data_IF_547145815259
#
_entry.id   IF_547145815259
#
_cell.length_a   1.000
_cell.length_b   1.000
_cell.length_c   1.000
_cell.angle_alpha   90.00
_cell.angle_beta   90.00
_cell.angle_gamma   90.00
#
_symmetry.space_group_name_H-M   'P 1'
#
loop_
_entity.id
_entity.type
_entity.pdbx_description
1 polymer ?
#
# COMPACT_ATOMS: atom_id res chain seq x y z
N UNK A 1 -6.73 -22.57 -17.07
CA UNK A 1 -7.58 -22.49 -15.93
C UNK A 1 -8.73 -23.08 -15.46
N UNK A 2 -9.36 -24.18 -16.03
CA UNK A 2 -10.33 -25.06 -16.26
C UNK A 2 -10.06 -25.71 -14.62
N UNK A 3 -8.78 -26.48 -14.71
CA UNK A 3 -8.31 -27.45 -14.01
C UNK A 3 -8.27 -26.80 -12.03
N UNK A 4 -7.86 -25.56 -12.00
CA UNK A 4 -7.92 -24.96 -10.53
C UNK A 4 -8.93 -24.46 -10.53
N UNK A 5 -10.50 -23.87 -11.14
CA UNK A 5 -11.65 -23.81 -10.73
C UNK A 5 -12.34 -25.31 -10.10
N UNK A 6 -12.34 -26.36 -10.84
CA UNK A 6 -12.73 -27.69 -10.48
C UNK A 6 -12.31 -27.84 -9.60
N UNK A 7 -11.13 -27.50 -8.68
CA UNK A 7 -10.21 -27.90 -7.49
C UNK A 7 -10.58 -27.11 -6.75
N UNK A 8 -11.03 -25.91 -6.64
CA UNK A 8 -11.54 -25.01 -5.62
C UNK A 8 -12.83 -24.98 -5.74
N UNK A 9 -13.69 -25.53 -6.88
CA UNK A 9 -15.04 -25.48 -6.17
C UNK A 9 -15.17 -27.04 -5.44
N UNK A 10 -14.40 -27.79 -5.40
CA UNK A 10 -14.12 -29.39 -4.98
C UNK A 10 -14.28 -29.66 -3.60
N UNK A 11 -13.17 -28.34 -3.04
CA UNK A 11 -13.02 -27.72 -2.12
C UNK A 11 -13.97 -26.73 -0.64
N UNK A 12 -14.76 -25.94 -1.92
CA UNK A 12 -15.63 -25.27 -1.22
C UNK A 12 -16.12 -25.08 0.17
N UNK A 13 -16.36 -26.18 0.39
CA UNK A 13 -17.40 -26.14 1.80
C UNK A 13 -15.86 -26.23 2.48
N UNK A 14 -15.07 -26.91 2.82
CA UNK A 14 -14.20 -26.80 3.73
C UNK A 14 -13.24 -25.61 3.72
N UNK A 15 -12.87 -24.90 2.26
CA UNK A 15 -11.96 -23.40 2.66
C UNK A 15 -12.86 -22.55 3.07
N UNK A 16 -14.47 -22.96 3.37
CA UNK A 16 -15.75 -21.68 3.37
C UNK A 16 -15.79 -22.17 5.06
N UNK A 17 -15.61 -23.33 5.29
CA UNK A 17 -15.61 -23.59 6.78
C UNK A 17 -14.58 -23.09 7.90
N UNK A 18 -13.09 -23.38 6.86
CA UNK A 18 -11.91 -22.44 7.67
C UNK A 18 -11.85 -20.87 7.73
N UNK A 19 -12.17 -20.46 6.61
CA UNK A 19 -12.85 -19.00 6.34
C UNK A 19 -13.21 -18.68 7.55
N UNK A 20 -14.40 -19.30 8.56
CA UNK A 20 -15.17 -19.17 8.92
C UNK A 20 -14.28 -20.17 10.64
N UNK A 21 -13.76 -20.41 10.22
CA UNK A 21 -12.87 -20.66 12.05
C UNK A 21 -12.82 -19.74 12.46
N UNK A 22 -12.88 -19.59 14.21
CA UNK A 22 -12.38 -18.53 14.81
C UNK A 22 -11.16 -18.39 15.13
N UNK A 23 -10.18 -19.35 14.54
CA UNK A 23 -8.69 -19.20 14.36
C UNK A 23 -8.23 -18.09 12.76
N UNK A 24 -8.98 -18.69 12.09
CA UNK A 24 -8.62 -17.80 10.78
C UNK A 24 -9.42 -16.15 10.93
N UNK A 25 -10.26 -16.69 11.22
CA UNK A 25 -11.07 -15.12 11.65
C UNK A 25 -10.23 -14.16 12.49
N UNK A 26 -9.66 -14.75 13.54
CA UNK A 26 -9.11 -13.97 14.91
C UNK A 26 -7.74 -13.14 13.74
N UNK A 27 -7.01 -14.49 12.80
CA UNK A 27 -5.86 -13.98 12.14
C UNK A 27 -5.83 -12.87 11.13
N UNK A 28 -7.07 -13.29 10.80
CA UNK A 28 -7.41 -12.04 9.45
C UNK A 28 -7.59 -10.78 10.60
N UNK A 29 -8.42 -10.95 11.36
CA UNK A 29 -8.33 -9.33 12.40
C UNK A 29 -7.19 -8.85 12.89
N UNK A 30 -6.38 -9.87 13.54
CA UNK A 30 -4.84 -8.97 13.37
C UNK A 30 -4.04 -8.58 12.12
N UNK A 31 -4.21 -9.33 11.54
CA UNK A 31 -3.58 -8.66 10.67
C UNK A 31 -3.97 -7.27 9.60
N UNK A 32 -5.29 -7.16 10.12
CA UNK A 32 -5.65 -5.76 9.78
C UNK A 32 -5.39 -4.84 10.97
N UNK A 33 -5.07 -5.16 12.21
CA UNK A 33 -4.89 -4.12 13.29
C UNK A 33 -3.74 -3.70 13.10
N UNK A 34 -2.67 -4.44 13.06
CA UNK A 34 -1.25 -4.55 12.90
C UNK A 34 -0.98 -3.64 11.57
N UNK A 35 -1.63 -4.20 10.47
CA UNK A 35 -1.63 -2.99 9.25
C UNK A 35 -1.93 -1.67 9.40
N UNK A 36 -3.04 -1.17 10.19
CA UNK A 36 -3.42 -0.38 10.35
C UNK A 36 -2.34 0.52 11.27
N UNK A 37 -1.95 -0.12 12.07
CA UNK A 37 -1.21 0.38 12.93
C UNK A 37 0.70 0.75 12.60
N UNK A 38 0.77 -0.13 11.49
CA UNK A 38 2.07 0.47 10.82
C UNK A 38 1.89 1.25 10.02
N UNK A 39 0.71 1.39 9.29
CA UNK A 39 0.61 2.40 8.35
C UNK A 39 0.16 3.59 9.45
N UNK A 40 -0.41 3.77 10.53
CA UNK A 40 -0.25 5.01 11.40
C UNK A 40 0.68 5.62 11.66
N UNK A 41 1.74 4.16 12.31
CA UNK A 41 3.19 4.46 12.82
C UNK A 41 4.18 5.12 11.51
N UNK A 42 4.21 4.73 10.45
CA UNK A 42 4.59 5.50 9.04
C UNK A 42 4.04 6.67 8.72
N UNK A 43 2.75 7.18 9.26
CA UNK A 43 2.46 8.18 8.62
C UNK A 43 2.52 9.44 9.86
N UNK A 44 3.47 9.26 10.81
CA UNK A 44 3.66 9.79 12.11
C UNK A 44 5.32 10.20 12.12
N UNK A 45 6.18 8.71 11.19
CA UNK A 45 7.69 9.02 10.74
C UNK A 45 7.56 10.30 10.23
N UNK A 46 6.53 9.94 8.58
CA UNK A 46 6.87 11.25 7.58
C UNK A 46 6.04 12.20 8.28
N UNK A 47 5.06 12.78 8.60
CA UNK A 47 5.13 13.60 9.55
C UNK A 47 4.59 13.65 10.56
N UNK A 48 5.60 14.18 11.25
CA UNK A 48 4.96 14.10 13.30
C UNK A 48 4.74 15.48 13.51
N UNK A 49 3.92 15.21 14.44
CA UNK A 49 2.59 16.60 14.81
C UNK A 49 3.46 17.51 15.17
N UNK A 50 2.69 18.66 14.83
CA UNK A 50 3.17 20.06 15.11
C UNK A 50 3.92 20.67 14.10
N UNK A 51 3.94 19.96 13.15
CA UNK A 51 4.87 20.31 12.24
C UNK A 51 4.40 20.77 10.87
N UNK A 52 4.03 21.56 9.55
CA UNK A 52 3.56 21.37 9.05
C UNK A 52 4.69 21.02 7.60
N UNK A 53 4.03 19.86 7.24
CA UNK A 53 5.05 18.77 6.16
C UNK A 53 4.37 18.55 5.00
N UNK A 54 5.07 19.12 3.95
CA UNK A 54 5.26 18.71 2.29
C UNK A 54 5.41 17.17 1.72
N UNK A 55 4.47 16.65 1.62
CA UNK A 55 4.83 15.24 1.09
C UNK A 55 4.86 15.03 -0.51
N UNK A 56 5.93 14.65 -0.68
CA UNK A 56 5.51 14.47 -2.69
C UNK A 56 5.33 12.65 -2.88
N UNK A 57 4.54 12.36 -3.50
CA UNK A 57 3.93 11.35 -3.70
C UNK A 57 4.25 11.17 -5.11
N UNK A 58 5.14 10.21 -5.66
CA UNK A 58 5.37 10.31 -6.84
C UNK A 58 4.41 9.44 -8.16
N UNK A 59 4.11 9.54 -9.12
CA UNK A 59 3.17 9.25 -10.14
C UNK A 59 3.31 8.16 -10.65
N UNK A 60 2.75 6.74 -9.94
CA UNK A 60 3.12 5.18 -10.49
C UNK A 60 1.84 5.14 -11.55
N UNK A 61 1.14 5.96 -11.89
CA UNK A 61 0.34 5.84 -12.89
C UNK A 61 0.82 5.40 -14.22
N UNK A 62 2.32 5.42 -14.46
CA UNK A 62 2.63 5.18 -15.60
C UNK A 62 2.96 3.58 -15.97
N UNK A 63 2.20 2.81 -16.85
CA UNK A 63 2.91 1.55 -17.58
C UNK A 63 3.57 0.70 -17.07
N UNK A 64 3.65 -0.18 -18.22
CA UNK A 64 4.33 -2.06 -17.69
C UNK A 64 5.59 -1.66 -17.00
N UNK A 65 6.53 -1.20 -16.62
CA UNK A 65 7.06 -0.95 -16.38
C UNK A 65 7.48 -0.72 -14.89
N UNK A 66 5.96 -0.15 -14.34
CA UNK A 66 6.12 0.04 -12.55
C UNK A 66 6.68 -1.96 -12.00
N UNK A 67 7.58 -1.51 -10.82
CA UNK A 67 7.51 -2.63 -10.24
C UNK A 67 6.13 -2.83 -8.98
N UNK A 68 5.61 -1.79 -8.95
CA UNK A 68 4.28 -2.05 -8.09
C UNK A 68 3.00 -1.96 -9.21
N UNK A 69 2.28 -3.55 -9.15
CA UNK A 69 1.21 -3.83 -10.54
C UNK A 69 0.19 -3.34 -8.91
N UNK A 70 -1.08 -1.99 -10.00
CA UNK A 70 -1.70 -1.93 -9.33
C UNK A 70 -2.87 -2.68 -8.55
N UNK A 71 -2.67 -4.14 -8.62
CA UNK A 71 -3.37 -5.21 -8.47
C UNK A 71 -3.20 -6.02 -6.92
N UNK A 72 -2.05 -5.30 -6.43
CA UNK A 72 -1.70 -5.38 -5.39
C UNK A 72 -0.79 -4.08 -4.59
N UNK A 73 -1.66 -3.03 -5.00
CA UNK A 73 -1.14 -1.76 -4.39
C UNK A 73 -0.57 -2.42 -2.85
N UNK A 74 0.24 -2.29 -2.31
CA UNK A 74 0.64 -2.05 -0.50
C UNK A 74 0.21 -0.99 0.17
N UNK A 75 0.61 -1.03 1.64
CA UNK A 75 0.18 0.01 2.21
C UNK A 75 0.41 1.67 1.70
N UNK A 76 0.92 1.96 0.49
CA UNK A 76 1.19 3.18 0.10
C UNK A 76 -0.02 4.16 -0.44
N UNK A 77 -1.46 2.94 -1.03
CA UNK A 77 -2.24 3.76 -1.09
C UNK A 77 -3.27 4.40 0.62
N UNK A 78 -3.15 3.76 1.36
CA UNK A 78 -3.41 3.71 2.34
C UNK A 78 -2.69 5.04 3.23
N UNK A 79 -1.43 4.60 3.60
CA UNK A 79 -0.52 6.00 3.81
C UNK A 79 -0.75 6.89 2.84
N UNK A 80 -1.08 7.20 1.43
CA UNK A 80 -1.42 8.24 1.05
C UNK A 80 -3.08 9.16 1.64
N UNK A 81 -3.73 8.10 1.32
CA UNK A 81 -4.97 8.31 2.25
C UNK A 81 -5.00 9.20 3.47
N UNK A 82 -3.92 8.39 5.10
CA UNK A 82 -4.02 8.60 5.99
C UNK A 82 -3.06 10.16 5.98
N UNK A 83 -2.38 10.12 5.46
CA UNK A 83 -1.47 11.63 5.11
C UNK A 83 -2.73 12.76 4.65
N UNK A 84 -3.47 12.37 3.72
CA UNK A 84 -4.40 13.58 3.20
C UNK A 84 -5.26 13.95 4.55
N UNK A 85 -5.80 13.06 5.12
CA UNK A 85 -6.73 13.38 6.52
C UNK A 85 -6.69 14.41 7.17
N UNK A 86 -4.65 14.75 6.97
CA UNK A 86 -4.04 15.42 8.48
C UNK A 86 -4.43 16.90 7.88
N UNK A 87 -4.71 17.60 8.29
CA UNK A 87 -4.31 19.40 8.27
C UNK A 87 -3.04 20.04 7.84
N UNK A 88 -2.41 19.56 8.84
CA UNK A 88 -0.98 20.19 8.84
C UNK A 88 -0.12 19.37 7.53
N UNK A 89 -0.76 18.60 6.83
CA UNK A 89 0.19 17.71 5.63
C UNK A 89 -0.29 18.59 4.33
N UNK A 90 0.63 18.59 3.65
CA UNK A 90 0.22 19.11 2.05
C UNK A 90 0.70 18.08 1.28
N UNK A 91 0.03 17.43 -0.24
CA UNK A 91 0.54 16.33 -0.62
C UNK A 91 0.32 17.22 -1.67
N UNK A 92 1.58 16.47 -2.29
CA UNK A 92 2.25 16.69 -4.09
C UNK A 92 2.29 15.77 -4.73
N UNK A 93 1.73 15.54 -5.84
CA UNK A 93 1.91 14.26 -7.29
C UNK A 93 3.02 14.80 -7.55
N UNK A 94 4.15 14.15 -7.99
CA UNK A 94 5.45 14.44 -8.48
C UNK A 94 5.34 13.30 -10.01
N UNK A 95 6.13 13.74 -10.48
CA UNK A 95 6.54 13.09 -12.24
C UNK A 95 7.99 12.66 -11.76
N UNK A 96 7.76 10.94 -11.91
CA UNK A 96 8.98 10.42 -11.33
C UNK A 96 10.30 10.14 -12.41
N UNK A 97 10.08 11.34 -13.50
CA UNK A 97 10.63 10.68 -14.68
C UNK A 97 11.90 10.48 -14.28
N UNK A 98 12.99 9.79 -14.40
CA UNK A 98 14.16 9.20 -13.91
C UNK A 98 14.97 9.50 -12.55
N UNK A 99 14.08 9.52 -11.83
CA UNK A 99 14.11 9.41 -9.88
C UNK A 99 14.86 8.27 -9.55
N UNK A 100 15.06 7.09 -10.19
CA UNK A 100 15.42 6.01 -10.21
C UNK A 100 17.05 5.50 -10.40
N UNK A 101 17.62 6.63 -11.62
CA UNK A 101 18.72 6.70 -12.34
C UNK A 101 19.47 7.82 -12.33
N UNK A 102 19.09 9.03 -11.60
CA UNK A 102 19.51 10.24 -11.21
C UNK A 102 19.92 10.31 -10.15
N UNK A 103 21.07 10.79 -9.86
CA UNK A 103 21.87 10.49 -7.83
C UNK A 103 21.65 12.19 -7.82
N UNK A 104 21.08 12.48 -6.77
CA UNK A 104 20.94 13.49 -6.36
C UNK A 104 22.53 14.44 -5.95
N UNK A 105 22.39 15.99 -7.18
CA UNK A 105 23.56 16.01 -6.86
C UNK A 105 24.42 16.10 -8.11
N UNK A 106 24.07 15.56 -8.82
CA UNK A 106 24.87 15.36 -10.48
C UNK A 106 23.71 15.50 -11.36
N UNK A 107 23.85 16.66 -11.58
CA UNK A 107 23.10 17.41 -12.70
C UNK A 107 23.99 17.53 -13.96
N UNK A 108 23.88 16.66 -15.06
CA UNK A 108 24.76 16.10 -16.06
C UNK A 108 24.47 17.68 -16.85
N UNK A 109 25.44 18.45 -16.73
CA UNK A 109 25.76 19.37 -18.06
C UNK A 109 25.82 18.92 -19.27
#
# INVERSE_FOLDING_TARGET
MRLHVTAYLANIRELLRHRFDKGYRNMRFLRSVFKRKAVEDICNLIAPAGKVTLVGFGNWSGGKGSPISRRTCGPLQDIKFCLRQRPDVFLKELDEHRTSVTCNGSSAT
#
